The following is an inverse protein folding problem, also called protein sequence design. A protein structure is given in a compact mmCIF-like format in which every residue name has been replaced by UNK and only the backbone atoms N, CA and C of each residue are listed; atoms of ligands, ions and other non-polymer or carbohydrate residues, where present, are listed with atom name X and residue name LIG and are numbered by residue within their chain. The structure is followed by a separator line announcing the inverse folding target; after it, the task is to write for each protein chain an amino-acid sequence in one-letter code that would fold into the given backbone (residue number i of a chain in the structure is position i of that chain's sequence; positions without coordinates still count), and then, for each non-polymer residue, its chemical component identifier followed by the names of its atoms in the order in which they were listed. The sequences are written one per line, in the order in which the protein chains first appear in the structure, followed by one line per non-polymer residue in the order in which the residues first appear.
data_IF_052092551829
#
_entry.id   IF_052092551829
#
_cell.length_a   1.000
_cell.length_b   1.000
_cell.length_c   1.000
_cell.angle_alpha   90.00
_cell.angle_beta   90.00
_cell.angle_gamma   90.00
#
_symmetry.space_group_name_H-M   'P 1'
#
loop_
_entity.id
_entity.type
_entity.pdbx_description
1 polymer ?
#
# COMPACT_ATOMS: atom_id res chain seq x y z
N UNK A 1 83.04 54.85 -49.08
CA UNK A 1 82.26 56.01 -48.67
C UNK A 1 81.24 55.93 -48.69
N UNK A 2 80.81 56.75 -47.54
CA UNK A 2 79.58 57.59 -46.92
C UNK A 2 78.56 56.61 -46.65
N UNK A 3 77.74 56.43 -45.63
CA UNK A 3 76.60 57.54 -44.69
C UNK A 3 75.22 57.12 -44.94
N UNK A 4 74.80 56.55 -43.68
CA UNK A 4 73.42 56.89 -42.83
C UNK A 4 72.32 57.40 -43.21
N UNK A 5 70.69 57.11 -43.13
CA UNK A 5 70.60 57.14 -41.57
C UNK A 5 69.47 56.25 -41.49
N UNK A 6 69.46 56.11 -40.36
CA UNK A 6 68.02 55.14 -39.61
C UNK A 6 67.12 56.01 -39.53
N UNK A 7 65.98 55.29 -40.04
CA UNK A 7 64.46 55.68 -39.14
C UNK A 7 63.53 54.78 -38.41
N UNK A 8 63.59 55.25 -37.20
CA UNK A 8 62.28 54.07 -35.99
C UNK A 8 61.62 54.44 -36.13
N UNK A 9 60.39 53.46 -35.99
CA UNK A 9 58.89 53.60 -36.30
C UNK A 9 58.66 52.84 -34.52
N UNK A 10 57.90 53.42 -33.79
CA UNK A 10 57.16 53.08 -32.70
C UNK A 10 55.99 52.17 -32.92
N UNK A 11 56.01 51.42 -31.66
CA UNK A 11 54.39 50.84 -31.33
C UNK A 11 52.99 51.26 -31.26
N UNK A 12 52.06 52.11 -32.01
CA UNK A 12 51.27 52.66 -31.42
C UNK A 12 50.83 52.16 -31.09
N UNK A 13 49.62 52.70 -29.83
CA UNK A 13 49.11 52.06 -29.03
C UNK A 13 47.84 51.87 -28.85
N UNK A 14 47.25 50.80 -29.21
CA UNK A 14 45.77 50.56 -29.44
C UNK A 14 45.23 50.64 -28.40
N UNK A 15 44.81 51.86 -27.48
CA UNK A 15 44.31 51.14 -26.31
C UNK A 15 43.08 52.70 -26.02
N UNK A 16 41.66 52.30 -26.85
CA UNK A 16 40.64 53.24 -26.43
C UNK A 16 39.35 52.82 -27.52
N UNK A 17 38.52 52.07 -27.00
CA UNK A 17 36.81 52.08 -26.99
C UNK A 17 36.32 51.28 -26.09
N UNK A 18 36.61 50.51 -25.03
CA UNK A 18 35.82 50.20 -24.07
C UNK A 18 35.54 51.07 -22.83
N UNK A 19 34.23 51.97 -23.00
CA UNK A 19 33.54 52.57 -22.07
C UNK A 19 32.49 52.86 -22.51
N UNK A 20 32.06 52.70 -23.77
CA UNK A 20 30.31 52.73 -24.10
C UNK A 20 29.79 51.13 -23.77
N UNK A 21 30.66 50.46 -23.66
CA UNK A 21 29.52 48.84 -23.65
C UNK A 21 28.97 48.89 -22.55
N UNK A 22 29.70 49.21 -21.47
CA UNK A 22 29.00 48.67 -19.79
C UNK A 22 27.93 49.00 -19.71
N UNK A 23 26.92 50.39 -20.61
CA UNK A 23 25.69 50.77 -20.28
C UNK A 23 24.50 49.77 -21.19
N UNK A 24 25.27 49.16 -22.46
CA UNK A 24 24.00 48.63 -23.01
C UNK A 24 24.14 46.71 -22.26
N UNK A 25 24.95 46.72 -21.85
CA UNK A 25 25.21 45.30 -20.65
C UNK A 25 24.08 45.31 -19.59
N UNK A 26 23.98 46.51 -18.59
CA UNK A 26 23.05 46.52 -17.59
C UNK A 26 21.76 46.73 -17.94
N UNK A 27 20.97 46.90 -19.80
CA UNK A 27 20.27 47.11 -19.97
C UNK A 27 19.80 45.31 -20.75
N UNK A 28 20.19 44.56 -21.08
CA UNK A 28 20.38 43.28 -21.37
C UNK A 28 19.98 42.58 -20.19
N UNK A 29 21.03 42.85 -18.63
CA UNK A 29 21.02 42.12 -18.05
C UNK A 29 19.65 42.28 -17.03
N UNK A 30 19.14 43.73 -17.24
CA UNK A 30 17.65 44.13 -16.49
C UNK A 30 16.48 42.99 -17.43
N UNK A 31 16.69 43.20 -18.95
CA UNK A 31 15.73 42.03 -19.51
C UNK A 31 16.05 40.96 -18.85
N UNK A 32 17.06 40.27 -18.84
CA UNK A 32 16.67 38.94 -18.92
C UNK A 32 16.05 38.53 -17.49
N UNK A 33 16.74 39.35 -16.62
CA UNK A 33 16.30 39.63 -15.17
C UNK A 33 14.50 39.52 -15.18
N UNK A 34 14.48 40.50 -16.14
CA UNK A 34 12.63 40.48 -16.15
C UNK A 34 11.76 39.60 -16.64
N UNK A 35 12.27 39.48 -17.89
CA UNK A 35 11.95 38.12 -18.20
C UNK A 35 11.78 36.44 -17.84
N UNK A 36 13.04 36.08 -17.15
CA UNK A 36 13.56 35.28 -15.88
C UNK A 36 12.26 35.23 -14.86
N UNK A 37 11.81 36.59 -14.21
CA UNK A 37 10.69 36.62 -13.56
C UNK A 37 9.35 36.41 -13.66
N UNK A 38 9.35 36.67 -14.69
CA UNK A 38 8.07 36.53 -15.58
C UNK A 38 7.87 35.00 -15.48
N UNK A 39 8.65 34.42 -16.38
CA UNK A 39 9.04 33.03 -16.64
C UNK A 39 8.58 32.25 -15.57
N UNK A 40 9.15 32.72 -14.40
CA UNK A 40 9.30 32.36 -13.20
C UNK A 40 7.96 32.03 -12.28
N UNK A 41 7.12 33.23 -12.89
CA UNK A 41 6.10 33.27 -12.11
C UNK A 41 5.10 32.29 -12.55
N UNK A 42 4.82 32.68 -14.22
CA UNK A 42 3.89 31.76 -15.20
C UNK A 42 3.95 30.15 -14.81
N UNK A 43 5.27 30.01 -14.76
CA UNK A 43 5.49 27.94 -14.34
C UNK A 43 4.91 28.13 -12.92
N UNK A 44 5.42 28.81 -11.97
CA UNK A 44 4.68 28.62 -10.78
C UNK A 44 3.22 28.49 -10.61
N UNK A 45 2.82 29.50 -11.35
CA UNK A 45 0.88 29.84 -11.36
C UNK A 45 0.62 28.25 -12.10
N UNK A 46 1.27 28.23 -13.15
CA UNK A 46 0.93 26.82 -14.05
C UNK A 46 0.96 25.37 -12.70
N UNK A 47 1.81 25.82 -12.56
CA UNK A 47 2.11 24.88 -11.46
C UNK A 47 0.88 24.40 -10.51
N UNK A 48 0.55 25.19 -10.19
CA UNK A 48 -0.59 25.52 -9.11
C UNK A 48 -1.52 25.03 -9.42
N UNK A 49 -2.27 25.74 -10.95
CA UNK A 49 -3.30 25.62 -11.64
C UNK A 49 -3.63 23.85 -11.96
N UNK A 50 -2.47 23.29 -12.31
CA UNK A 50 -2.38 21.92 -12.86
C UNK A 50 -2.47 20.39 -11.34
N UNK A 51 -2.43 21.70 -10.12
CA UNK A 51 -2.49 20.24 -9.06
C UNK A 51 -4.08 20.66 -8.49
N UNK A 52 -5.18 21.81 -9.60
CA UNK A 52 -6.29 21.85 -8.82
C UNK A 52 -7.30 20.93 -9.84
N UNK A 53 -6.31 20.50 -11.10
CA UNK A 53 -7.78 19.40 -12.05
C UNK A 53 -7.87 18.91 -10.84
N UNK A 54 -9.58 18.36 -11.27
CA UNK A 54 -10.04 17.54 -10.62
C UNK A 54 -10.12 16.50 -11.65
N UNK A 55 -10.22 14.97 -11.06
CA UNK A 55 -10.35 13.94 -12.43
C UNK A 55 -12.07 13.75 -12.91
N UNK A 56 -12.57 13.72 -14.16
CA UNK A 56 -13.93 13.82 -13.98
C UNK A 56 -14.61 12.75 -13.15
N UNK A 57 -13.58 11.28 -13.11
CA UNK A 57 -14.54 10.47 -12.72
C UNK A 57 -14.75 10.37 -11.48
N UNK A 58 -14.13 11.13 -10.48
CA UNK A 58 -14.17 11.74 -8.64
C UNK A 58 -15.12 12.13 -8.74
N UNK A 59 -15.55 13.43 -10.18
CA UNK A 59 -16.64 14.78 -9.90
C UNK A 59 -17.57 13.89 -10.25
N UNK A 60 -18.62 12.94 -10.81
CA UNK A 60 -19.12 12.26 -11.17
C UNK A 60 -19.31 11.56 -10.14
N UNK A 61 -18.68 10.85 -9.14
CA UNK A 61 -18.79 10.42 -7.73
C UNK A 61 -19.51 11.21 -6.71
N UNK A 62 -19.18 12.26 -6.90
CA UNK A 62 -18.95 13.31 -5.58
C UNK A 62 -20.42 14.25 -6.04
N UNK A 63 -20.92 14.08 -7.14
CA UNK A 63 -22.30 14.80 -7.75
C UNK A 63 -23.46 13.68 -7.60
N UNK A 64 -23.15 12.64 -6.92
CA UNK A 64 -23.69 11.48 -6.67
C UNK A 64 -24.65 12.09 -5.46
N UNK A 65 -26.53 12.31 -6.03
CA UNK A 65 -27.34 12.48 -4.92
C UNK A 65 -27.30 11.28 -3.03
N UNK A 66 -27.55 12.36 -2.00
CA UNK A 66 -27.62 11.68 -0.70
C UNK A 66 -28.18 10.53 -0.66
N UNK A 67 -29.43 10.53 -1.49
CA UNK A 67 -30.71 9.63 -1.74
C UNK A 67 -30.16 8.21 -2.43
N UNK A 68 -29.01 8.36 -3.56
CA UNK A 68 -28.88 7.09 -4.07
C UNK A 68 -27.22 6.60 -3.33
N UNK A 69 -26.71 7.27 -2.16
CA UNK A 69 -26.16 6.97 -1.29
C UNK A 69 -26.32 5.80 -0.55
N UNK A 70 -27.82 6.64 0.21
CA UNK A 70 -28.61 5.77 0.67
C UNK A 70 -28.62 4.46 0.59
N UNK A 71 -29.49 4.60 -0.75
CA UNK A 71 -30.48 3.04 -1.50
C UNK A 71 -28.73 2.26 -1.98
N UNK A 72 -27.50 2.76 -1.95
CA UNK A 72 -26.03 1.61 -2.45
C UNK A 72 -25.45 1.36 -1.19
N UNK A 73 -25.88 2.08 0.29
CA UNK A 73 -25.39 1.60 1.17
C UNK A 73 -26.45 0.61 1.71
N UNK A 74 -27.59 0.84 1.60
CA UNK A 74 -28.81 -0.82 1.53
C UNK A 74 -28.80 -1.73 0.84
N UNK A 75 -28.12 -2.02 -0.24
CA UNK A 75 -27.45 -2.48 -1.11
C UNK A 75 -26.58 -3.63 -0.62
N UNK A 76 -25.93 -2.74 -0.42
CA UNK A 76 -24.43 -3.54 0.10
C UNK A 76 -24.27 -4.41 1.34
N UNK A 77 -25.64 -3.74 2.10
CA UNK A 77 -25.94 -4.19 3.77
C UNK A 77 -25.96 -5.90 3.04
N UNK A 78 -27.52 -5.65 2.05
CA UNK A 78 -28.48 -7.10 1.58
C UNK A 78 -26.87 -7.87 0.74
N UNK A 79 -26.08 -7.18 -0.06
CA UNK A 79 -25.35 -8.48 -0.85
C UNK A 79 -24.17 -8.61 0.00
N UNK A 80 -24.20 -8.03 0.98
CA UNK A 80 -23.49 -8.59 2.68
C UNK A 80 -23.92 -9.38 3.28
N UNK A 81 -25.53 -9.91 3.55
CA UNK A 81 -25.85 -10.89 3.91
C UNK A 81 -26.10 -11.64 2.94
N UNK A 82 -26.21 -11.55 1.63
CA UNK A 82 -26.43 -12.64 0.68
C UNK A 82 -25.26 -13.61 0.92
N UNK A 83 -23.58 -12.95 0.87
CA UNK A 83 -22.19 -13.55 1.30
C UNK A 83 -22.31 -14.36 2.02
N UNK A 84 -22.35 -13.48 3.45
CA UNK A 84 -22.54 -14.50 4.73
C UNK A 84 -23.10 -15.78 4.26
N UNK A 85 -24.40 -15.23 3.43
CA UNK A 85 -25.38 -16.39 3.50
C UNK A 85 -24.65 -17.84 2.93
N UNK A 86 -24.07 -17.49 1.74
CA UNK A 86 -23.05 -18.42 0.86
C UNK A 86 -22.13 -19.13 1.50
N UNK A 87 -21.26 -18.14 2.01
CA UNK A 87 -20.44 -18.51 2.96
C UNK A 87 -20.51 -19.74 4.15
N UNK A 88 -21.63 -19.25 4.44
CA UNK A 88 -22.48 -20.72 6.01
C UNK A 88 -22.54 -21.65 4.90
N UNK A 89 -22.78 -22.02 3.98
CA UNK A 89 -22.92 -23.11 2.77
C UNK A 89 -21.64 -23.60 2.10
N UNK A 90 -21.29 -25.11 2.46
CA UNK A 90 -20.06 -25.71 1.71
C UNK A 90 -20.10 -25.52 0.25
N UNK A 91 -19.21 -25.41 -0.50
CA UNK A 91 -19.41 -25.42 -1.97
C UNK A 91 -18.78 -23.89 -2.28
N UNK A 92 -19.37 -23.64 -3.75
CA UNK A 92 -19.00 -22.49 -4.51
C UNK A 92 -19.99 -21.40 -3.63
N UNK A 93 -19.26 -19.94 -3.74
CA UNK A 93 -19.50 -18.69 -3.33
C UNK A 93 -19.27 -17.77 -4.47
N UNK A 94 -20.26 -16.68 -4.72
CA UNK A 94 -19.88 -15.70 -5.56
C UNK A 94 -20.52 -13.95 -4.75
N UNK A 95 -19.63 -13.04 -5.10
CA UNK A 95 -20.03 -11.72 -4.44
C UNK A 95 -19.71 -10.86 -5.95
N UNK A 96 -20.32 -9.38 -5.61
CA UNK A 96 -20.29 -8.46 -6.72
C UNK A 96 -21.09 -7.35 -5.72
N UNK A 97 -19.79 -6.25 -6.18
CA UNK A 97 -19.91 -5.66 -5.64
C UNK A 97 -19.96 -3.95 -6.62
N UNK A 98 -20.89 -3.18 -6.84
CA UNK A 98 -20.74 -1.78 -7.67
C UNK A 98 -20.08 -0.93 -7.20
N UNK A 99 -19.23 0.00 -7.62
CA UNK A 99 -18.82 1.44 -7.37
C UNK A 99 -19.50 1.80 -6.16
N UNK A 100 -21.02 2.04 -6.56
CA UNK A 100 -21.59 2.81 -5.94
C UNK A 100 -21.72 2.49 -4.38
N UNK A 101 -21.50 0.87 -4.28
CA UNK A 101 -21.79 0.31 -2.94
C UNK A 101 -20.51 0.35 -2.27
N UNK A 102 -19.46 0.15 -2.68
CA UNK A 102 -17.71 0.97 -2.34
C UNK A 102 -17.83 1.92 -2.20
N UNK A 103 -18.17 2.69 -3.05
CA UNK A 103 -18.40 4.17 -2.50
C UNK A 103 -18.94 4.90 -1.39
N UNK A 104 -20.10 4.59 -1.29
CA UNK A 104 -21.17 4.12 -0.12
C UNK A 104 -19.94 4.19 1.25
N UNK A 105 -19.77 2.85 0.94
CA UNK A 105 -18.93 1.98 2.41
C UNK A 105 -17.84 3.01 2.71
N UNK A 106 -17.27 3.38 1.66
CA UNK A 106 -15.78 4.34 1.83
C UNK A 106 -15.77 5.48 2.83
N UNK A 107 -17.09 6.33 2.20
CA UNK A 107 -17.71 7.67 2.97
C UNK A 107 -17.95 7.83 4.44
N UNK A 108 -18.52 5.88 4.73
CA UNK A 108 -18.73 5.65 5.83
C UNK A 108 -17.79 5.13 6.43
N UNK A 109 -16.84 4.25 6.05
CA UNK A 109 -15.81 3.99 7.05
C UNK A 109 -14.33 4.79 7.01
N UNK A 110 -14.18 5.50 6.18
CA UNK A 110 -13.19 6.48 6.13
C UNK A 110 -12.87 7.47 7.46
N UNK A 111 -14.07 8.07 7.94
CA UNK A 111 -13.74 8.55 8.99
C UNK A 111 -14.08 8.37 10.26
N UNK A 112 -14.88 6.88 10.22
CA UNK A 112 -14.90 6.17 11.40
C UNK A 112 -14.05 4.81 12.02
N UNK A 113 -13.24 4.41 10.81
CA UNK A 113 -12.19 3.60 10.89
C UNK A 113 -10.48 4.09 10.37
N UNK A 114 -10.71 5.55 9.85
CA UNK A 114 -9.34 5.39 9.44
C UNK A 114 -9.10 7.19 9.98
N UNK A 115 -9.57 7.40 11.26
CA UNK A 115 -9.55 8.24 11.99
C UNK A 115 -8.13 8.91 11.94
N UNK A 116 -6.98 8.75 11.66
CA UNK A 116 -5.86 8.75 11.42
C UNK A 116 -5.03 9.31 10.04
N UNK A 117 -6.24 8.99 9.06
CA UNK A 117 -6.34 9.40 7.31
C UNK A 117 -7.18 10.82 7.52
N UNK A 118 -8.03 11.01 8.15
CA UNK A 118 -9.08 11.98 7.85
C UNK A 118 -8.35 13.46 8.64
N UNK A 119 -7.97 12.84 10.08
CA UNK A 119 -6.95 14.20 10.54
C UNK A 119 -5.92 14.59 9.56
N UNK A 120 -5.09 13.76 9.06
CA UNK A 120 -3.98 14.08 8.07
C UNK A 120 -4.69 14.77 6.77
N UNK A 121 -5.92 14.83 6.68
CA UNK A 121 -6.16 15.59 5.38
C UNK A 121 -7.00 15.07 4.75
N UNK A 122 -7.09 13.77 4.98
CA UNK A 122 -7.45 12.66 3.61
C UNK A 122 -9.25 12.59 3.73
N UNK A 123 -9.80 12.94 3.06
CA UNK A 123 -11.16 13.14 2.78
C UNK A 123 -11.79 12.64 1.71
N UNK A 124 -12.84 12.36 1.26
CA UNK A 124 -14.02 12.38 0.34
C UNK A 124 -13.60 11.20 -0.61
N UNK A 125 -13.68 9.34 -0.34
CA UNK A 125 -12.67 8.99 -1.29
C UNK A 125 -13.83 8.65 -2.07
N UNK A 126 -13.29 7.93 -3.24
CA UNK A 126 -14.16 7.98 -4.81
C UNK A 126 -13.30 6.88 -4.99
N UNK A 127 -14.00 5.94 -5.65
CA UNK A 127 -13.61 4.70 -7.04
C UNK A 127 -14.06 4.90 -8.15
N UNK A 128 -13.63 4.37 -9.20
CA UNK A 128 -15.18 4.25 -10.05
C UNK A 128 -14.20 2.94 -11.11
N UNK A 129 -14.76 1.71 -11.80
CA UNK A 129 -14.37 0.70 -11.99
C UNK A 129 -14.30 0.31 -13.39
N UNK A 130 -13.20 0.89 -14.43
CA UNK A 130 -13.32 0.94 -16.00
C UNK A 130 -12.60 0.61 -16.69
N UNK A 131 -12.14 0.12 -17.45
CA UNK A 131 -11.55 -1.21 -18.11
C UNK A 131 -11.03 -1.89 -17.33
N UNK A 132 -11.02 -2.80 -16.70
CA UNK A 132 -10.61 -3.53 -15.91
C UNK A 132 -9.77 -2.99 -15.04
N UNK A 133 -9.53 -1.91 -14.67
CA UNK A 133 -9.10 -1.32 -13.25
C UNK A 133 -9.98 -0.47 -12.52
N UNK A 134 -9.26 -0.24 -11.11
CA UNK A 134 -10.03 0.71 -10.37
C UNK A 134 -9.12 1.66 -10.48
N UNK A 135 -10.03 3.03 -10.67
CA UNK A 135 -9.63 4.09 -10.75
C UNK A 135 -9.73 4.76 -8.85
N UNK A 136 -8.32 5.48 -8.35
CA UNK A 136 -8.93 5.34 -6.74
C UNK A 136 -8.73 6.70 -6.82
N UNK A 137 -9.23 7.71 -5.89
CA UNK A 137 -8.85 9.32 -5.55
C UNK A 137 -9.64 9.67 -4.00
N UNK A 138 -8.67 10.45 -3.53
CA UNK A 138 -9.33 11.03 -2.36
C UNK A 138 -8.94 12.76 -2.73
N UNK A 139 -9.25 13.14 -1.72
CA UNK A 139 -8.97 14.50 -1.00
C UNK A 139 -8.13 14.80 -0.25
N UNK A 140 -7.56 15.66 -0.89
CA UNK A 140 -6.30 15.59 0.46
C UNK A 140 -6.12 17.17 0.69
N UNK A 141 -6.40 17.48 1.92
CA UNK A 141 -6.63 19.20 2.44
C UNK A 141 -5.28 19.10 3.51
N UNK A 142 -4.55 20.53 3.59
CA UNK A 142 -3.70 20.95 4.38
C UNK A 142 -3.76 22.04 4.48
N UNK A 143 -2.83 22.54 5.33
CA UNK A 143 -2.53 24.66 5.29
C UNK A 143 -1.98 24.89 4.48
N UNK A 144 -1.02 24.04 3.64
CA UNK A 144 -0.73 23.92 2.30
C UNK A 144 -1.35 23.82 1.37
N UNK A 145 -1.62 22.66 1.51
CA UNK A 145 -2.19 22.29 -0.41
C UNK A 145 -3.67 21.51 -0.16
N UNK A 146 -4.75 22.08 -0.77
CA UNK A 146 -5.74 21.24 -1.52
C UNK A 146 -5.87 20.75 -3.10
N UNK A 147 -5.83 19.67 -2.95
CA UNK A 147 -6.11 18.86 -4.07
C UNK A 147 -6.36 17.51 -4.33
N UNK A 148 -6.49 16.51 -5.39
CA UNK A 148 -7.23 15.38 -5.49
C UNK A 148 -6.13 14.57 -5.65
N UNK A 149 -5.37 13.73 -4.79
CA UNK A 149 -4.48 12.69 -5.45
C UNK A 149 -5.65 11.16 -5.45
N UNK A 150 -4.88 10.55 -6.65
CA UNK A 150 -5.23 9.75 -7.55
C UNK A 150 -4.12 8.39 -7.97
N UNK A 151 -4.97 7.22 -8.37
CA UNK A 151 -3.93 6.28 -8.90
C UNK A 151 -5.27 5.49 -9.45
N UNK A 152 -4.71 4.40 -10.47
CA UNK A 152 -4.71 3.43 -11.38
C UNK A 152 -4.53 2.64 -10.63
N UNK A 153 -5.24 1.28 -9.95
CA UNK A 153 -5.24 -0.51 -9.04
C UNK A 153 -5.43 -1.27 -10.62
N UNK A 154 -4.96 -2.43 -10.93
CA UNK A 154 -5.31 -3.12 -11.18
C UNK A 154 -4.93 -4.66 -10.18
N UNK A 155 -6.17 -5.66 -10.55
CA UNK A 155 -6.05 -6.73 -9.73
C UNK A 155 -5.50 -8.11 -10.55
N UNK A 156 -4.96 -8.86 -10.28
CA UNK A 156 -4.51 -9.85 -11.02
C UNK A 156 -4.62 -11.40 -9.74
N UNK A 157 -4.97 -12.29 -10.23
CA UNK A 157 -4.65 -13.32 -9.09
C UNK A 157 -3.20 -13.86 -9.03
N UNK A 158 -2.68 -14.74 -8.26
CA UNK A 158 -1.40 -15.46 -8.34
C UNK A 158 -1.55 -17.12 -8.59
N UNK A 159 -0.34 -17.43 -8.57
CA UNK A 159 -0.79 -18.90 -8.62
C UNK A 159 -0.49 -19.33 -7.12
N UNK A 160 -0.64 -18.60 -5.92
CA UNK A 160 -0.89 -18.85 -4.78
C UNK A 160 -2.64 -18.47 -4.54
N UNK A 161 -2.90 -19.56 -4.02
CA UNK A 161 -4.58 -19.53 -3.46
C UNK A 161 -4.44 -18.22 -2.22
N UNK A 162 -5.56 -17.53 -2.87
CA UNK A 162 -5.57 -16.09 -1.53
C UNK A 162 -4.77 -15.14 -1.66
N UNK A 163 -3.43 -14.75 -2.46
CA UNK A 163 -3.00 -14.05 -2.76
C UNK A 163 -2.89 -13.35 -3.92
N UNK A 164 -3.42 -12.10 -4.06
CA UNK A 164 -3.78 -11.14 -4.99
C UNK A 164 -2.36 -10.60 -5.45
N UNK A 165 -2.61 -9.76 -6.97
CA UNK A 165 -1.64 -9.11 -6.74
C UNK A 165 -2.22 -7.58 -7.60
N UNK A 166 -2.06 -6.69 -6.88
CA UNK A 166 -2.80 -5.17 -6.74
C UNK A 166 -1.13 -4.31 -7.55
N UNK A 167 -1.67 -3.98 -9.11
CA UNK A 167 -0.76 -2.68 -9.36
C UNK A 167 -1.13 -1.82 -9.37
N UNK A 168 0.15 -1.23 -8.89
CA UNK A 168 -0.44 0.44 -8.80
C UNK A 168 0.47 1.21 -9.55
N UNK A 169 -0.42 2.70 -10.62
CA UNK A 169 0.15 3.14 -11.74
C UNK A 169 -0.42 4.34 -11.36
N UNK A 170 0.42 5.37 -12.01
CA UNK A 170 -0.11 6.56 -12.50
C UNK A 170 -0.89 7.69 -11.41
N UNK A 171 -0.12 7.54 -9.83
CA UNK A 171 -0.15 8.19 -8.94
C UNK A 171 -0.19 9.83 -9.31
N UNK A 172 -1.02 10.59 -9.02
CA UNK A 172 -0.84 11.75 -9.43
C UNK A 172 -1.84 12.62 -8.38
N UNK A 173 -0.93 14.24 -8.32
CA UNK A 173 -2.05 15.63 -7.30
C UNK A 173 -2.55 16.22 -8.20
N UNK A 174 -3.90 16.09 -8.28
CA UNK A 174 -4.13 16.87 -9.87
C UNK A 174 -3.80 16.13 -11.03
N UNK A 175 -3.30 16.79 -11.71
CA UNK A 175 -2.30 16.17 -12.82
C UNK A 175 -0.76 16.49 -12.90
N UNK A 176 -0.61 16.69 -11.50
CA UNK A 176 1.08 16.53 -11.49
C UNK A 176 1.35 15.05 -11.02
N UNK A 177 2.21 14.40 -12.03
CA UNK A 177 2.91 12.92 -11.30
C UNK A 177 3.23 12.92 -9.47
N UNK A 178 2.78 11.95 -9.04
CA UNK A 178 3.80 11.91 -7.59
C UNK A 178 4.80 10.78 -8.17
N UNK A 179 6.14 10.93 -6.99
CA UNK A 179 6.90 9.42 -7.09
C UNK A 179 6.10 8.16 -6.10
N UNK A 180 6.02 7.20 -6.84
CA UNK A 180 5.31 6.00 -6.70
C UNK A 180 6.01 5.72 -5.28
N UNK A 181 7.42 5.28 -4.76
CA UNK A 181 8.01 4.39 -4.10
C UNK A 181 7.74 5.00 -2.14
N UNK A 182 7.71 6.71 -2.26
CA UNK A 182 7.07 7.16 -1.15
C UNK A 182 6.45 7.33 -1.14
N UNK A 183 5.14 7.21 -1.39
CA UNK A 183 3.82 6.85 -1.52
C UNK A 183 3.59 4.99 -1.41
N UNK A 184 4.19 3.89 -1.69
CA UNK A 184 3.99 2.65 -1.26
C UNK A 184 4.69 2.48 0.05
N UNK A 185 5.47 2.86 1.03
CA UNK A 185 6.21 2.70 2.06
C UNK A 185 4.86 3.70 2.87
N UNK A 186 4.36 4.58 2.57
CA UNK A 186 3.11 4.96 3.63
C UNK A 186 2.16 4.43 3.80
N UNK A 187 1.58 3.51 2.76
CA UNK A 187 0.69 2.70 2.62
C UNK A 187 1.15 1.10 3.31
N UNK A 188 2.27 0.71 3.05
CA UNK A 188 2.85 -0.09 4.14
C UNK A 188 2.61 0.00 6.08
N UNK A 189 2.98 1.11 5.88
CA UNK A 189 3.29 1.72 7.48
C UNK A 189 1.47 1.51 8.18
N UNK A 190 0.41 2.28 7.55
CA UNK A 190 -0.74 2.46 7.75
C UNK A 190 -1.28 0.84 7.57
N UNK A 191 -1.32 0.34 6.65
CA UNK A 191 -1.50 -0.63 6.19
C UNK A 191 -1.10 -2.14 7.79
N UNK A 192 -0.40 -2.08 7.91
CA UNK A 192 0.58 -2.85 9.26
C UNK A 192 -0.21 -2.10 10.53
N UNK A 193 -0.43 -1.50 10.95
CA UNK A 193 -1.68 -0.90 11.79
C UNK A 193 -3.30 -1.87 11.61
N UNK A 194 -3.33 -1.92 10.18
CA UNK A 194 -4.67 -3.00 10.41
C UNK A 194 -4.52 -3.93 10.30
N UNK A 195 -3.05 -5.03 10.34
CA UNK A 195 -3.21 -6.16 10.60
C UNK A 195 -3.36 -6.61 8.95
N UNK A 196 -2.83 -5.96 8.15
CA UNK A 196 -3.18 -6.30 6.85
C UNK A 196 -1.47 -6.33 6.05
N UNK A 197 -1.77 -7.85 6.21
CA UNK A 197 -0.24 -8.44 5.00
C UNK A 197 0.12 -7.50 3.97
N UNK A 198 1.08 -6.86 3.95
CA UNK A 198 1.29 -6.06 2.10
C UNK A 198 2.04 -6.17 2.17
N UNK A 199 2.87 -7.16 1.11
CA UNK A 199 4.51 -7.10 0.60
C UNK A 199 4.46 -6.67 -0.42
N UNK A 200 5.44 -5.47 -0.86
CA UNK A 200 5.68 -5.05 -2.39
C UNK A 200 6.48 -5.39 -3.23
N UNK A 201 6.17 -6.03 -4.48
CA UNK A 201 7.39 -6.47 -5.31
C UNK A 201 7.32 -5.09 -6.41
N UNK A 202 8.88 -4.24 -6.65
CA UNK A 202 8.90 -4.02 -7.83
C UNK A 202 9.66 -4.09 -8.92
N UNK A 203 8.41 -4.13 -10.14
CA UNK A 203 9.11 -4.33 -11.19
C UNK A 203 9.46 -3.02 -12.00
N UNK A 204 9.86 -3.44 -13.41
CA UNK A 204 9.54 -2.12 -14.41
C UNK A 204 8.66 -1.42 -14.65
N UNK A 205 7.50 -1.91 -14.69
CA UNK A 205 6.35 -1.30 -14.65
C UNK A 205 5.31 -0.54 -13.63
N UNK A 206 5.95 -1.05 -12.33
CA UNK A 206 5.99 -0.49 -11.17
C UNK A 206 6.03 -1.58 -9.77
N UNK A 207 5.52 -0.70 -9.05
CA UNK A 207 5.13 -1.46 -7.82
C UNK A 207 3.95 -2.04 -7.94
N UNK A 208 3.96 -3.65 -7.31
CA UNK A 208 2.99 -4.40 -6.85
C UNK A 208 2.68 -4.49 -5.74
N UNK A 209 1.86 -4.32 -5.14
CA UNK A 209 0.97 -4.86 -3.64
C UNK A 209 0.82 -6.90 -3.93
N UNK A 210 1.40 -7.51 -3.30
CA UNK A 210 0.80 -8.65 -2.72
C UNK A 210 0.65 -8.78 -1.56
N UNK A 211 -1.25 -8.80 -1.81
CA UNK A 211 -2.12 -9.07 -0.65
C UNK A 211 -2.61 -10.47 -0.12
N UNK A 212 -2.24 -10.71 0.73
CA UNK A 212 -2.57 -12.19 1.47
C UNK A 212 -4.18 -12.50 2.15
N UNK A 213 -5.13 -12.28 1.46
CA UNK A 213 -6.41 -12.56 2.04
C UNK A 213 -6.80 -13.48 2.76
N UNK A 214 -6.48 -14.17 4.41
CA UNK A 214 -6.83 -14.78 5.30
C UNK A 214 -7.47 -16.11 5.12
N UNK A 215 -6.97 -17.40 4.55
CA UNK A 215 -8.03 -18.57 4.39
C UNK A 215 -9.09 -18.65 5.78
N UNK A 216 -8.65 -18.00 6.94
CA UNK A 216 -9.11 -18.44 8.15
C UNK A 216 -9.79 -17.10 8.95
N UNK A 217 -10.81 -17.06 9.20
CA UNK A 217 -11.25 -15.52 9.68
C UNK A 217 -11.95 -16.03 11.07
N UNK A 218 -12.60 -15.65 11.95
CA UNK A 218 -13.40 -16.28 13.04
C UNK A 218 -15.09 -15.95 12.67
N UNK A 219 -15.16 -15.21 11.47
CA UNK A 219 -16.20 -14.82 11.07
C UNK A 219 -16.63 -16.06 9.91
N UNK A 220 -15.43 -16.64 9.24
CA UNK A 220 -15.91 -17.35 8.52
C UNK A 220 -16.82 -19.22 8.78
N UNK A 221 -18.06 -19.17 8.16
CA UNK A 221 -18.33 -20.93 8.97
C UNK A 221 -17.92 -22.02 8.32
N UNK A 222 -17.11 -21.77 6.78
CA UNK A 222 -16.35 -22.66 6.50
C UNK A 222 -14.83 -22.50 6.09
N UNK A 223 -14.21 -22.73 6.72
CA UNK A 223 -12.20 -22.98 6.43
C UNK A 223 -12.46 -24.27 5.85
N UNK A 224 -11.17 -24.03 4.58
CA UNK A 224 -10.30 -22.78 4.59
C UNK A 224 -11.37 -21.72 3.37
N UNK A 225 -11.26 -20.43 3.21
CA UNK A 225 -11.73 -19.72 2.17
C UNK A 225 -11.10 -19.70 0.86
N UNK A 226 -11.27 -19.80 -0.09
CA UNK A 226 -10.39 -19.66 -1.18
C UNK A 226 -11.14 -18.88 -2.42
N UNK A 227 -10.60 -18.22 -3.18
CA UNK A 227 -10.75 -17.07 -3.73
C UNK A 227 -10.26 -17.27 -5.05
N UNK A 228 -11.21 -17.41 -6.32
CA UNK A 228 -10.69 -18.52 -7.63
C UNK A 228 -10.80 -17.38 -8.81
N UNK A 229 -11.62 -16.28 -8.65
CA UNK A 229 -12.05 -15.73 -9.63
C UNK A 229 -12.22 -14.18 -8.75
N UNK A 230 -11.35 -12.87 -9.35
CA UNK A 230 -11.17 -11.59 -9.50
C UNK A 230 -11.56 -10.48 -10.52
N UNK A 231 -12.58 -10.15 -11.01
CA UNK A 231 -13.14 -9.01 -12.22
C UNK A 231 -13.47 -7.79 -12.12
N UNK A 232 -12.82 -7.18 -12.56
CA UNK A 232 -13.62 -5.69 -12.58
C UNK A 232 -13.91 -5.11 -13.85
N UNK A 233 -15.48 -5.38 -14.29
CA UNK A 233 -16.12 -5.44 -15.10
C UNK A 233 -17.37 -4.57 -14.93
N UNK A 234 -17.32 -3.96 -15.84
CA UNK A 234 -19.07 -2.53 -16.19
C UNK A 234 -19.51 -2.05 -14.90
N UNK A 235 -18.26 -1.41 -13.83
CA UNK A 235 -18.55 -0.85 -12.65
C UNK A 235 -18.76 -1.53 -11.60
N UNK A 236 -18.59 -3.19 -11.45
CA UNK A 236 -18.39 -3.94 -10.47
C UNK A 236 -17.25 -4.89 -10.47
N UNK A 237 -17.13 -4.68 -8.84
CA UNK A 237 -16.16 -5.58 -8.63
C UNK A 237 -16.79 -7.01 -8.35
N UNK A 238 -16.10 -7.84 -8.62
CA UNK A 238 -16.86 -9.69 -8.73
C UNK A 238 -15.53 -10.21 -8.38
N UNK A 239 -16.08 -11.24 -7.04
CA UNK A 239 -15.43 -12.12 -6.19
C UNK A 239 -16.00 -13.50 -6.16
N UNK A 240 -15.39 -14.83 -6.68
CA UNK A 240 -15.86 -16.00 -6.49
C UNK A 240 -15.10 -17.33 -5.98
N UNK A 241 -15.56 -17.91 -5.32
CA UNK A 241 -14.30 -18.80 -4.97
C UNK A 241 -15.25 -19.92 -4.54
N UNK A 242 -14.62 -21.16 -3.43
CA UNK A 242 -14.72 -21.93 -2.71
C UNK A 242 -15.09 -21.81 -1.06
N UNK A 243 -15.72 -22.62 -0.44
CA UNK A 243 -15.81 -22.70 0.94
C UNK A 243 -15.61 -24.06 1.54
N UNK A 244 -14.79 -24.44 2.06
CA UNK A 244 -14.12 -25.75 2.97
C UNK A 244 -13.35 -26.43 2.72
N UNK A 245 -12.98 -27.67 3.36
CA UNK A 245 -11.92 -28.12 3.09
C UNK A 245 -11.21 -28.61 1.85
N UNK A 246 -11.69 -28.90 0.90
CA UNK A 246 -11.86 -29.40 -0.69
C UNK A 246 -11.36 -27.86 -1.46
N UNK A 247 -11.63 -26.77 -0.48
CA UNK A 247 -11.48 -25.84 -1.94
C UNK A 247 -10.03 -25.54 -1.84
N UNK A 248 -9.25 -25.88 -1.08
CA UNK A 248 -7.33 -25.51 -1.49
C UNK A 248 -6.88 -26.52 -2.19
N UNK A 249 -7.19 -27.83 -1.88
CA UNK A 249 -6.56 -28.75 -3.05
C UNK A 249 -7.24 -28.84 -4.46
N UNK A 250 -8.27 -27.92 -4.75
CA UNK A 250 -8.94 -27.75 -6.28
C UNK A 250 -8.34 -26.64 -7.04
N UNK A 251 -7.73 -25.63 -5.88
CA UNK A 251 -7.39 -24.20 -6.36
C UNK A 251 -7.03 -23.98 -8.22
N UNK A 252 -7.54 -22.87 -8.74
CA UNK A 252 -7.55 -22.98 -10.12
C UNK A 252 -7.77 -21.73 -10.10
N UNK A 253 -6.68 -20.67 -10.55
CA UNK A 253 -7.15 -19.20 -10.87
C UNK A 253 -8.11 -18.96 -12.09
N UNK A 254 -9.26 -18.38 -11.86
CA UNK A 254 -9.86 -18.23 -13.16
C UNK A 254 -9.90 -16.81 -13.62
N UNK A 255 -9.39 -16.49 -14.70
CA UNK A 255 -8.57 -14.98 -14.63
C UNK A 255 -7.07 -14.64 -15.06
N UNK A 256 -6.55 -13.53 -15.38
CA UNK A 256 -5.83 -13.13 -15.71
C UNK A 256 -4.53 -13.68 -14.22
N UNK A 257 -3.79 -14.17 -14.49
CA UNK A 257 -2.88 -14.62 -13.18
C UNK A 257 -1.08 -14.03 -13.57
N UNK A 258 -0.90 -13.47 -12.26
CA UNK A 258 0.30 -13.01 -12.17
C UNK A 258 1.10 -14.26 -11.85
N UNK A 259 2.34 -14.00 -12.91
CA UNK A 259 3.18 -15.05 -12.19
C UNK A 259 4.35 -14.48 -11.75
N UNK A 260 4.82 -14.49 -10.95
CA UNK A 260 6.23 -14.21 -10.10
C UNK A 260 7.67 -14.85 -10.95
N UNK A 261 8.64 -13.78 -11.40
CA UNK A 261 9.96 -14.45 -12.04
C UNK A 261 10.85 -15.14 -10.90
N UNK A 262 10.48 -14.51 -9.57
CA UNK A 262 11.57 -14.43 -8.71
C UNK A 262 11.37 -15.83 -7.49
N UNK A 263 9.76 -16.06 -7.31
CA UNK A 263 8.89 -16.78 -6.03
C UNK A 263 8.91 -18.59 -6.25
N UNK A 264 10.23 -18.59 -5.89
CA UNK A 264 11.29 -20.63 -6.04
C UNK A 264 10.00 -20.70 -4.62
N UNK A 265 9.36 -21.19 -4.72
CA UNK A 265 8.56 -21.59 -3.48
C UNK A 265 8.93 -21.97 -2.47
N UNK A 266 9.62 -21.48 -1.32
CA UNK A 266 10.23 -22.15 -0.14
C UNK A 266 9.45 -22.98 0.44
N UNK A 267 8.56 -23.86 -0.01
CA UNK A 267 8.20 -25.00 0.97
C UNK A 267 8.59 -26.38 0.15
N UNK A 268 9.71 -25.96 -0.44
CA UNK A 268 10.28 -27.49 -1.21
C UNK A 268 11.40 -27.58 0.60
N UNK A 269 11.84 -26.90 1.40
CA UNK A 269 13.36 -26.69 2.25
C UNK A 269 13.11 -27.27 3.54
N UNK A 270 11.59 -27.21 3.81
CA UNK A 270 10.99 -27.77 4.79
C UNK A 270 10.84 -28.99 4.92
N UNK A 271 10.38 -29.91 3.63
CA UNK A 271 10.79 -31.67 3.62
C UNK A 271 12.08 -32.36 3.50
N UNK A 272 12.79 -31.27 2.83
CA UNK A 272 13.83 -32.07 2.70
C UNK A 272 14.81 -32.16 3.99
N UNK A 273 14.85 -31.31 5.14
CA UNK A 273 15.32 -31.46 6.27
C UNK A 273 14.70 -32.69 7.32
N UNK A 274 13.68 -33.12 7.37
CA UNK A 274 13.10 -34.43 7.88
C UNK A 274 13.27 -35.64 7.65
N UNK A 275 14.01 -35.85 6.37
CA UNK A 275 14.37 -37.07 5.57
C UNK A 275 15.99 -37.18 6.05
N UNK A 276 16.71 -36.30 5.95
CA UNK A 276 18.38 -36.51 6.29
C UNK A 276 18.97 -36.66 8.62
N UNK A 277 17.75 -36.56 8.99
CA UNK A 277 17.68 -36.84 10.62
C UNK A 277 17.59 -38.14 10.61
N UNK A 278 16.68 -38.75 9.60
CA UNK A 278 16.29 -40.60 10.02
C UNK A 278 17.50 -41.63 9.36
N UNK A 279 18.43 -40.93 8.62
CA UNK A 279 19.37 -42.24 7.91
C UNK A 279 20.65 -41.99 9.12
N UNK A 280 20.75 -41.30 10.29
CA UNK A 280 22.24 -40.82 11.29
C UNK A 280 21.72 -42.03 12.47
N UNK A 281 20.62 -42.90 12.55
CA UNK A 281 20.77 -43.36 13.53
C UNK A 281 20.81 -45.04 13.62
N UNK A 282 21.04 -45.67 12.69
CA UNK A 282 21.36 -47.03 12.46
C UNK A 282 22.70 -47.83 11.88
N UNK A 283 23.74 -47.25 12.60
CA UNK A 283 24.96 -47.27 12.93
C UNK A 283 25.61 -47.56 14.21
N UNK A 284 25.24 -48.98 14.85
CA UNK A 284 26.61 -49.38 15.74
C UNK A 284 25.83 -50.76 16.74
N UNK A 285 25.70 -51.44 16.63
CA UNK A 285 25.44 -53.09 17.49
C UNK A 285 27.02 -53.82 17.92
N UNK A 286 27.05 -53.84 18.79
CA UNK A 286 27.87 -54.79 19.39
C UNK A 286 29.24 -54.69 19.45
N UNK A 287 30.04 -54.68 20.73
CA UNK A 287 30.79 -55.96 21.01
C UNK A 287 32.51 -55.81 21.78
N UNK A 288 32.53 -56.13 23.27
CA UNK A 288 33.69 -57.50 23.27
C UNK A 288 34.85 -56.86 24.30
N UNK A 289 34.61 -56.99 25.72
CA UNK A 289 35.87 -57.21 26.68
C UNK A 289 36.92 -56.73 26.56
N UNK A 290 37.45 -55.87 28.35
CA UNK A 290 38.36 -56.30 29.08
C UNK A 290 39.94 -56.24 28.89
N UNK A 291 39.96 -55.71 30.38
CA UNK A 291 41.50 -55.46 30.43
C UNK A 291 42.38 -54.13 30.22
N UNK A 292 43.44 -53.81 31.31
CA UNK A 292 44.16 -53.58 32.49
C UNK A 292 45.59 -52.79 32.22
N UNK A 293 45.85 -52.09 32.83
CA UNK A 293 47.18 -51.80 32.82
C UNK A 293 47.86 -50.53 32.59
N UNK A 294 47.62 -49.41 33.73
CA UNK A 294 49.19 -48.90 33.81
C UNK A 294 49.89 -48.62 33.26
N UNK A 295 50.65 -47.31 33.27
CA UNK A 295 51.80 -46.34 33.04
C UNK A 295 52.91 -45.87 32.40
N UNK A 296 52.68 -44.50 32.79
CA UNK A 296 54.10 -44.23 32.69
C UNK A 296 54.31 -42.86 31.31
N UNK A 297 54.32 -41.42 31.86
CA UNK A 297 55.31 -40.63 31.63
C UNK A 297 56.23 -39.89 29.89
N UNK A 298 55.99 -38.84 30.28
CA UNK A 298 57.11 -37.77 29.12
C UNK A 298 56.44 -37.39 28.40
N UNK A 299 56.89 -35.81 28.30
CA UNK A 299 57.23 -35.30 27.69
C UNK A 299 57.04 -35.23 25.73
N UNK A 300 56.93 -33.94 25.33
CA UNK A 300 57.83 -32.51 25.60
C UNK A 300 57.14 -31.60 24.37
N UNK A 301 56.96 -30.06 24.66
CA UNK A 301 56.82 -28.94 24.09
C UNK A 301 55.97 -28.58 23.01
N UNK A 302 55.64 -27.67 22.17
CA UNK A 302 55.80 -26.07 22.63
C UNK A 302 54.96 -25.28 21.43
N UNK A 303 55.10 -24.32 22.07
CA UNK A 303 55.00 -23.10 21.55
C UNK A 303 53.35 -22.59 20.85
N UNK A 304 52.85 -21.35 21.19
CA UNK A 304 52.47 -20.13 20.25
C UNK A 304 50.80 -19.81 19.70
N UNK A 305 50.28 -19.81 20.26
CA UNK A 305 49.57 -18.25 19.74
C UNK A 305 48.15 -18.04 20.57
N UNK A 306 48.26 -17.12 21.33
CA UNK A 306 48.51 -15.69 21.67
C UNK A 306 47.03 -15.28 21.24
N UNK A 307 45.79 -14.61 21.98
CA UNK A 307 45.03 -13.33 22.10
C UNK A 307 44.06 -12.98 22.82
N UNK A 308 44.97 -11.97 24.01
CA UNK A 308 43.92 -11.07 24.46
C UNK A 308 42.47 -11.84 25.14
N UNK A 309 42.56 -11.67 26.73
CA UNK A 309 41.57 -11.27 27.37
C UNK A 309 41.41 -10.03 27.43
N UNK A 310 39.83 -9.39 27.59
CA UNK A 310 39.61 -8.06 27.90
C UNK A 310 38.27 -8.04 28.93
N UNK A 311 38.49 -8.11 30.30
CA UNK A 311 37.42 -8.46 31.35
C UNK A 311 37.70 -6.92 31.91
N UNK A 312 36.30 -6.67 32.31
CA UNK A 312 35.98 -5.52 33.06
C UNK A 312 35.49 -4.43 32.15
N UNK A 313 34.12 -4.32 32.48
CA UNK A 313 33.43 -3.07 33.20
C UNK A 313 31.94 -3.07 33.31
N UNK A 314 31.67 -4.09 34.96
CA UNK A 314 30.30 -3.42 35.60
C UNK A 314 29.83 -2.07 35.07
N UNK A 315 28.65 -1.81 35.82
CA UNK A 315 27.44 -2.38 35.70
C UNK A 315 26.33 -1.38 35.97
N UNK A 316 25.27 -1.79 36.10
CA UNK A 316 23.91 -0.98 36.45
C UNK A 316 23.28 -0.53 34.68
N UNK A 317 22.19 -1.18 34.89
CA UNK A 317 20.55 -0.66 34.43
C UNK A 317 19.67 -1.49 34.49
N UNK A 318 19.11 -1.78 36.01
CA UNK A 318 17.95 -2.67 36.29
C UNK A 318 16.37 -1.75 36.00
N UNK A 319 15.41 -2.46 35.74
CA UNK A 319 14.01 -1.88 36.14
C UNK A 319 13.27 -1.50 34.85
N UNK A 320 12.76 -1.78 33.87
CA UNK A 320 11.14 -1.32 33.54
C UNK A 320 10.89 -3.40 33.12
N UNK A 321 10.12 -3.62 33.82
CA UNK A 321 9.10 -4.66 33.17
C UNK A 321 7.73 -3.96 33.01
N UNK A 322 7.28 -3.74 31.78
CA UNK A 322 6.08 -3.38 31.73
C UNK A 322 5.23 -4.84 31.25
N UNK A 323 5.02 -5.24 31.99
CA UNK A 323 3.56 -6.45 31.42
C UNK A 323 2.58 -5.76 30.40
N UNK A 324 2.60 -5.81 29.03
CA UNK A 324 1.02 -5.44 28.47
C UNK A 324 0.37 -6.65 28.73
N UNK A 325 -0.63 -5.61 29.04
CA UNK A 325 -1.96 -6.32 29.54
C UNK A 325 -2.91 -6.32 28.76
N UNK A 326 -2.98 -7.87 28.45
CA UNK A 326 -4.23 -8.31 27.21
C UNK A 326 -5.76 -7.74 27.31
N UNK A 327 -5.52 -6.26 26.47
CA UNK A 327 -6.72 -6.04 26.20
C UNK A 327 -8.28 -6.53 25.42
N UNK A 328 -8.74 -6.86 26.33
CA UNK A 328 -10.11 -8.01 26.10
C UNK A 328 -10.96 -7.11 25.45
N UNK A 329 -11.32 -6.69 24.13
CA UNK A 329 -12.36 -6.36 23.59
C UNK A 329 -13.52 -6.73 24.03
N UNK A 330 -14.61 -5.88 24.88
CA UNK A 330 -15.66 -6.11 25.17
C UNK A 330 -16.72 -5.36 23.64
N UNK A 331 -17.42 -6.71 23.24
CA UNK A 331 -18.48 -6.59 22.43
C UNK A 331 -20.15 -5.50 23.26
N UNK A 332 -19.78 -4.33 22.64
CA UNK A 332 -21.42 -3.92 23.83
C UNK A 332 -21.94 -3.94 22.42
N UNK A 333 -23.29 -4.55 23.40
CA UNK A 333 -24.44 -5.07 22.41
C UNK A 333 -25.22 -3.37 22.38
N UNK A 334 -25.94 -3.76 20.84
CA UNK A 334 -26.40 -2.57 20.52
C UNK A 334 -28.03 -2.45 21.28
N UNK A 335 -27.98 -1.36 21.98
CA UNK A 335 -29.41 -1.07 22.92
C UNK A 335 -30.60 -0.91 22.10
N UNK A 336 -31.08 -2.29 21.97
CA UNK A 336 -32.65 -1.82 21.03
C UNK A 336 -33.46 -1.09 21.94
N UNK A 337 -33.55 0.43 20.86
CA UNK A 337 -34.38 1.53 21.85
C UNK A 337 -35.73 1.64 20.68
N UNK A 338 -36.92 0.89 21.31
CA UNK A 338 -37.77 0.85 20.64
C UNK A 338 -38.53 2.22 20.47
N UNK A 339 -38.90 2.43 19.22
CA UNK A 339 -39.98 3.34 18.93
C UNK A 339 -41.25 3.42 19.82
N UNK A 340 -41.23 4.87 20.29
CA UNK A 340 -42.64 4.56 20.81
C UNK A 340 -43.77 5.16 19.93
N UNK A 341 -44.66 4.10 20.00
CA UNK A 341 -45.82 4.06 19.67
C UNK A 341 -46.92 4.67 19.69
N UNK A 342 -46.99 6.17 19.14
CA UNK A 342 -47.67 7.50 19.73
C UNK A 342 -49.09 6.86 18.58
N UNK A 343 -50.35 6.44 19.79
CA UNK A 343 -51.40 6.47 19.55
C UNK A 343 -51.75 7.62 19.22
N UNK A 344 -52.24 8.18 18.31
CA UNK A 344 -53.01 9.19 17.55
C UNK A 344 -54.30 8.69 17.77
N UNK A 345 -55.19 8.83 18.44
CA UNK A 345 -56.49 9.21 19.56
C UNK A 345 -57.20 9.18 17.99
N UNK A 346 -58.72 8.54 18.21
CA UNK A 346 -60.17 8.53 17.18
C UNK A 346 -60.23 10.24 17.01
N UNK A 347 -60.97 10.27 15.96
CA UNK A 347 -61.63 11.61 15.34
C UNK A 347 -63.14 11.03 14.89
N UNK A 348 -64.40 10.51 15.42
CA UNK A 348 -65.55 10.36 14.56
C UNK A 348 -65.93 12.15 13.65
N UNK A 349 -66.42 11.61 12.29
CA UNK A 349 -67.48 12.44 12.16
C UNK A 349 -67.20 12.45 10.35
N UNK A 350 -68.80 12.56 9.88
CA UNK A 350 -69.44 12.61 9.05
C UNK A 350 -69.16 11.58 7.56
N UNK A 351 -70.24 10.44 7.66
CA UNK A 351 -72.03 10.95 7.35
C UNK A 351 -72.29 12.11 6.35
N UNK A 352 -72.94 11.20 5.38
CA UNK A 352 -73.57 12.10 4.11
C UNK A 352 -72.69 12.46 3.11
N UNK A 353 -73.02 12.21 1.50
CA UNK A 353 -74.15 12.06 1.04
C UNK A 353 -73.62 11.13 0.16
N UNK A 354 -74.45 9.93 -0.48
CA UNK A 354 -75.40 10.06 -1.76
C UNK A 354 -74.62 10.24 -3.08
#
# INVERSE_FOLDING_TARGET
MFHSPSHRSKPANAKKSSRSSFRFWGRIAGVVLTVALVAGGMASYWAVWQSRQVPDFYQRVLDQSDQAMQVARNQLQHDVEQLQSDLSRRGSWNASFSEEEINAWLSDQLPERFDRLSRRGVREPAIAIQDGQILAAVRYQSSRLDTVVSCRLSVEMTEEPNLLAIHLSDLKAGALPLPLEPFVRRISREAALGDLDIRWDFTEDGPIALVHIPPEDPHYAFKPLVIELVSLTAGRLRLSGQAGQLAQDYYSPRGPVHRFVSFRKQSQQANDSEDESSRASDQTTDGRSASISESQEQSSDATTTGDRNLDQRRADSRAAGTKASGQRWMVRKPSQTMPAVLRTRSDDSLSQYQ
#
